data_IF_552784896762
#
_entry.id   IF_552784896762
#
_cell.length_a   1.000
_cell.length_b   1.000
_cell.length_c   1.000
_cell.angle_alpha   90.00
_cell.angle_beta   90.00
_cell.angle_gamma   90.00
#
_symmetry.space_group_name_H-M   'P 1'
#
loop_
_entity.id
_entity.type
_entity.pdbx_description
1 polymer ?
#
# COMPACT_ATOMS: atom_id res chain seq x y z
N UNK A 1 3.73 -1.01 18.38
CA UNK A 1 2.62 -0.77 17.88
C UNK A 1 1.69 -1.11 18.46
N UNK A 2 0.53 -0.84 18.97
CA UNK A 2 -0.47 -1.82 19.17
C UNK A 2 -2.11 -1.26 17.75
N UNK A 3 -2.21 -2.70 17.16
CA UNK A 3 -3.22 -2.97 16.32
C UNK A 3 -4.37 -3.44 16.89
N UNK A 4 -5.63 -2.71 17.28
CA UNK A 4 -7.00 -3.58 17.79
C UNK A 4 -7.66 -3.71 16.11
N UNK A 5 -8.49 -4.55 16.22
CA UNK A 5 -9.30 -4.98 15.25
C UNK A 5 -10.60 -5.30 15.75
N UNK A 6 -12.00 -4.13 15.66
CA UNK A 6 -13.41 -4.40 15.48
C UNK A 6 -13.98 -5.18 14.73
N UNK A 7 -14.33 -6.39 14.69
CA UNK A 7 -15.07 -7.23 14.08
C UNK A 7 -16.18 -8.21 14.28
N UNK A 8 -16.57 -8.64 13.45
CA UNK A 8 -17.81 -9.98 14.02
C UNK A 8 -17.19 -11.43 14.24
N UNK A 9 -16.17 -11.41 13.26
CA UNK A 9 -14.99 -12.68 13.25
C UNK A 9 -13.47 -12.65 13.61
N UNK A 10 -13.18 -12.80 14.67
CA UNK A 10 -12.20 -12.67 15.58
C UNK A 10 -11.27 -14.01 15.05
N UNK A 11 -11.97 -15.05 15.05
CA UNK A 11 -11.11 -15.93 14.24
C UNK A 11 -10.47 -16.19 12.61
N UNK A 12 -10.94 -14.77 11.97
CA UNK A 12 -10.28 -14.46 10.52
C UNK A 12 -8.77 -14.57 10.66
N UNK A 13 -8.73 -13.76 11.48
CA UNK A 13 -7.52 -13.37 12.24
C UNK A 13 -6.30 -14.16 12.83
N UNK A 14 -6.55 -15.23 13.42
CA UNK A 14 -5.82 -16.02 13.97
C UNK A 14 -4.81 -16.50 13.44
N UNK A 15 -5.64 -17.33 11.63
CA UNK A 15 -4.06 -17.99 10.61
C UNK A 15 -2.98 -17.10 9.99
N UNK A 16 -3.28 -15.99 9.58
CA UNK A 16 -2.79 -14.57 8.90
C UNK A 16 -1.71 -14.12 10.24
N UNK A 17 -2.36 -13.59 10.89
CA UNK A 17 -1.50 -13.03 12.34
C UNK A 17 -0.46 -13.88 13.31
N UNK A 18 -0.84 -15.41 13.19
CA UNK A 18 0.16 -16.88 13.53
C UNK A 18 1.01 -17.60 12.66
N UNK A 19 1.28 -16.61 11.50
CA UNK A 19 2.42 -16.90 10.40
C UNK A 19 3.28 -16.05 10.15
N UNK A 20 4.57 -16.42 9.46
CA UNK A 20 5.45 -15.59 8.28
C UNK A 20 5.77 -14.23 9.50
N UNK A 21 5.85 -13.21 8.31
CA UNK A 21 6.32 -12.13 9.22
C UNK A 21 5.56 -11.29 10.31
N UNK A 22 4.30 -11.67 10.40
CA UNK A 22 3.36 -10.86 11.53
C UNK A 22 3.99 -11.42 12.77
N UNK A 23 3.65 -12.87 12.44
CA UNK A 23 3.92 -14.06 13.88
C UNK A 23 5.52 -13.16 14.76
N UNK A 24 6.63 -13.47 13.39
CA UNK A 24 7.91 -12.84 13.66
C UNK A 24 7.97 -11.24 14.77
N UNK A 25 7.63 -10.62 14.06
CA UNK A 25 7.05 -8.95 14.56
C UNK A 25 6.51 -9.07 15.69
N UNK A 26 5.48 -9.69 16.05
CA UNK A 26 4.99 -9.62 17.02
C UNK A 26 5.85 -10.84 18.37
N UNK A 27 6.15 -11.87 18.09
CA UNK A 27 7.18 -12.50 18.52
C UNK A 27 8.66 -10.94 19.46
N UNK A 28 8.77 -10.74 18.49
CA UNK A 28 9.98 -9.63 18.86
C UNK A 28 9.11 -8.12 19.52
N UNK A 29 8.05 -8.24 19.59
CA UNK A 29 7.27 -7.02 20.59
C UNK A 29 7.16 -5.84 19.83
N UNK A 30 7.19 -6.15 18.36
CA UNK A 30 7.55 -4.48 17.42
C UNK A 30 6.07 -4.57 17.20
N UNK A 31 5.05 -5.70 17.14
CA UNK A 31 3.58 -4.91 16.80
C UNK A 31 2.98 -5.84 18.36
N UNK A 32 1.57 -5.57 18.89
CA UNK A 32 0.92 -6.45 19.76
C UNK A 32 -0.33 -6.02 18.67
N UNK A 33 -1.20 -7.65 18.48
CA UNK A 33 -2.39 -7.52 17.81
C UNK A 33 -3.52 -7.86 18.52
N UNK A 34 -4.68 -7.17 18.70
CA UNK A 34 -5.97 -7.79 19.54
C UNK A 34 -6.86 -7.42 18.85
N UNK A 35 -8.12 -8.68 18.59
CA UNK A 35 -9.29 -8.69 17.64
C UNK A 35 -10.26 -8.58 19.12
N UNK A 36 -11.29 -7.11 18.71
CA UNK A 36 -12.45 -6.99 20.32
C UNK A 36 -13.68 -7.80 18.90
N UNK A 37 -14.64 -8.08 19.42
CA UNK A 37 -15.38 -9.13 18.84
C UNK A 37 -17.23 -7.98 19.47
N UNK A 38 -17.63 -7.37 18.49
CA UNK A 38 -18.73 -6.91 17.97
C UNK A 38 -19.70 -7.13 18.94
N UNK A 39 -19.98 -8.34 19.21
CA UNK A 39 -21.00 -9.26 19.63
C UNK A 39 -21.26 -8.98 21.23
N UNK A 40 -19.70 -8.52 21.75
CA UNK A 40 -19.84 -8.31 23.32
C UNK A 40 -19.94 -7.19 23.78
N UNK A 41 -20.61 -6.17 22.66
CA UNK A 41 -20.76 -4.63 23.30
C UNK A 41 -22.49 -4.46 22.69
N UNK A 42 -23.28 -5.42 22.72
CA UNK A 42 -24.62 -5.63 22.61
C UNK A 42 -25.58 -6.51 23.90
N UNK A 43 -26.72 -5.40 23.98
CA UNK A 43 -27.30 -5.35 25.30
C UNK A 43 -28.25 -6.82 25.45
N UNK A 44 -28.84 -7.37 24.11
CA UNK A 44 -29.57 -8.53 23.93
C UNK A 44 -28.93 -10.10 24.09
N UNK A 45 -29.77 -10.82 24.40
CA UNK A 45 -29.82 -12.01 24.72
C UNK A 45 -29.11 -12.39 23.45
N UNK A 46 -29.44 -12.47 21.91
CA UNK A 46 -28.87 -12.57 20.88
C UNK A 46 -28.07 -12.42 20.20
N UNK A 47 -27.34 -11.14 20.57
CA UNK A 47 -26.10 -10.73 20.78
C UNK A 47 -26.14 -10.02 19.00
N UNK A 48 -27.48 -9.16 19.00
CA UNK A 48 -27.56 -8.85 17.42
C UNK A 48 -27.02 -7.29 17.44
N UNK A 49 -26.19 -7.37 16.27
CA UNK A 49 -25.34 -6.81 15.74
C UNK A 49 -25.75 -5.47 14.71
N UNK A 50 -26.84 -6.10 14.24
CA UNK A 50 -27.80 -5.52 13.02
C UNK A 50 -28.79 -5.40 12.79
N UNK A 51 -29.10 -4.33 11.76
CA UNK A 51 -30.90 -4.53 11.97
C UNK A 51 -31.34 -3.56 10.33
N UNK A 52 -32.44 -3.85 9.97
CA UNK A 52 -32.89 -3.10 8.58
C UNK A 52 -32.62 -1.58 8.36
N UNK A 53 -32.02 -1.52 7.53
CA UNK A 53 -32.16 0.20 6.89
C UNK A 53 -33.42 1.05 7.10
N UNK A 54 -32.88 2.25 7.71
CA UNK A 54 -34.04 3.24 7.14
C UNK A 54 -34.26 3.88 5.52
N UNK A 55 -35.35 3.35 5.74
CA UNK A 55 -36.12 3.82 3.79
C UNK A 55 -36.38 2.37 2.98
N UNK A 56 -35.82 1.12 3.66
CA UNK A 56 -36.31 0.27 3.21
C UNK A 56 -34.97 -0.51 1.98
N UNK A 57 -35.05 -1.53 1.63
CA UNK A 57 -34.02 -1.96 0.82
C UNK A 57 -33.56 -3.65 1.07
N UNK A 58 -33.13 -4.26 0.62
CA UNK A 58 -32.31 -5.46 0.79
C UNK A 58 -31.73 -5.44 2.10
N UNK A 59 -30.90 -6.52 2.74
CA UNK A 59 -29.87 -6.81 3.39
C UNK A 59 -30.32 -6.39 5.15
N UNK A 60 -28.72 -6.03 5.89
CA UNK A 60 -28.83 -5.61 6.77
C UNK A 60 -27.71 -4.70 7.29
N UNK A 61 -27.52 -3.41 8.38
CA UNK A 61 -26.85 -2.57 8.21
C UNK A 61 -26.21 -2.89 9.78
N UNK A 62 -24.88 -2.62 10.08
CA UNK A 62 -24.39 -2.82 11.48
C UNK A 62 -25.02 -1.38 12.25
N UNK A 63 -25.79 -1.98 13.27
CA UNK A 63 -26.19 -0.84 14.23
C UNK A 63 -25.06 -0.21 14.79
N UNK A 64 -25.13 1.25 15.16
CA UNK A 64 -24.41 2.15 15.66
C UNK A 64 -24.13 1.98 17.39
N UNK A 65 -25.16 1.31 17.99
CA UNK A 65 -24.48 0.89 19.29
C UNK A 65 -23.57 0.71 19.50
N UNK A 66 -23.30 -0.81 19.33
CA UNK A 66 -22.33 -1.87 19.30
C UNK A 66 -21.20 -1.54 19.40
N UNK A 67 -20.72 -1.03 18.22
CA UNK A 67 -19.65 0.07 17.56
C UNK A 67 -19.27 1.08 18.57
N UNK A 68 -20.37 2.18 18.97
CA UNK A 68 -20.17 3.40 19.58
C UNK A 68 -19.16 3.37 21.34
N UNK A 69 -20.21 2.13 21.30
CA UNK A 69 -20.04 1.64 22.57
C UNK A 69 -18.99 0.36 22.87
N UNK A 70 -18.33 -0.24 21.90
CA UNK A 70 -16.48 -0.60 21.48
C UNK A 70 -15.55 0.85 21.94
N UNK A 71 -15.99 1.02 20.84
CA UNK A 71 -15.01 2.22 20.67
C UNK A 71 -14.38 3.39 22.24
N UNK A 72 -15.67 3.50 22.74
CA UNK A 72 -15.65 4.61 23.67
C UNK A 72 -15.05 3.53 25.02
N UNK A 73 -15.10 1.92 25.30
CA UNK A 73 -14.77 1.57 26.12
C UNK A 73 -13.03 1.10 25.71
N UNK A 74 -12.57 1.36 24.66
CA UNK A 74 -11.24 1.14 23.90
C UNK A 74 -10.42 2.58 24.29
N UNK A 75 -11.37 3.85 24.01
CA UNK A 75 -10.75 4.47 24.88
C UNK A 75 -10.38 4.83 25.97
N UNK A 76 -11.52 4.54 26.80
CA UNK A 76 -11.77 4.65 28.60
C UNK A 76 -10.40 3.46 29.10
N UNK A 77 -10.12 2.69 28.31
CA UNK A 77 -8.84 1.67 28.79
C UNK A 77 -7.82 2.23 29.10
N UNK A 78 -7.63 3.50 27.79
CA UNK A 78 -6.46 3.60 27.66
C UNK A 78 -6.45 5.55 27.49
N UNK A 79 -7.31 6.52 27.66
CA UNK A 79 -7.55 7.52 28.22
C UNK A 79 -7.13 8.49 26.81
N UNK A 80 -6.87 7.32 25.89
CA UNK A 80 -6.62 8.09 24.59
C UNK A 80 -7.27 7.40 22.42
N UNK A 81 -7.65 7.97 22.49
CA UNK A 81 -8.36 7.50 20.89
C UNK A 81 -7.51 6.95 19.99
N UNK A 82 -7.32 5.82 19.70
CA UNK A 82 -6.34 4.96 18.86
C UNK A 82 -6.48 5.78 17.00
N UNK A 83 -5.86 5.85 16.22
CA UNK A 83 -5.83 6.44 15.15
C UNK A 83 -6.85 5.40 14.30
N UNK A 84 -7.93 5.80 14.09
CA UNK A 84 -8.86 4.61 13.78
C UNK A 84 -9.57 4.62 11.84
N UNK A 85 -9.08 3.03 11.46
CA UNK A 85 -9.45 3.35 10.11
C UNK A 85 -10.74 2.58 10.30
N UNK A 86 -11.53 3.18 9.05
CA UNK A 86 -12.68 2.48 8.77
C UNK A 86 -12.57 1.67 7.40
N UNK A 87 -12.49 0.20 7.38
CA UNK A 87 -12.86 -0.61 6.24
C UNK A 87 -14.15 -0.07 5.03
N UNK A 88 -13.76 0.28 3.78
CA UNK A 88 -14.95 0.58 3.05
C UNK A 88 -14.94 0.81 1.91
N UNK A 89 -15.28 0.62 0.41
CA UNK A 89 -14.84 0.42 -0.78
C UNK A 89 -15.37 2.08 -1.22
N UNK A 90 -15.91 2.76 -0.19
CA UNK A 90 -16.23 3.79 -0.87
C UNK A 90 -14.83 5.23 -0.07
N UNK A 91 -13.75 4.21 0.71
CA UNK A 91 -12.52 5.03 1.61
C UNK A 91 -11.61 5.57 -0.09
N UNK A 92 -10.86 6.24 0.44
CA UNK A 92 -9.49 6.40 -0.14
C UNK A 92 -8.53 4.95 -0.56
N UNK A 93 -8.31 4.62 -2.01
CA UNK A 93 -7.25 3.46 -2.09
C UNK A 93 -6.39 3.33 -1.64
N UNK A 94 -6.24 2.33 -0.73
CA UNK A 94 -4.93 2.05 0.06
C UNK A 94 -3.51 1.97 -0.47
N UNK A 95 -2.51 2.62 -0.45
CA UNK A 95 -1.52 2.66 -1.11
C UNK A 95 0.04 2.50 -0.19
N UNK A 96 1.22 2.35 -0.82
CA UNK A 96 2.16 2.27 -0.16
C UNK A 96 2.20 3.56 0.79
N UNK A 97 1.66 4.64 0.36
CA UNK A 97 2.35 5.75 1.01
C UNK A 97 1.61 5.66 2.35
N UNK A 98 0.32 5.86 2.31
CA UNK A 98 -0.36 5.27 3.26
C UNK A 98 0.01 3.98 4.32
N UNK A 99 0.37 2.91 4.01
CA UNK A 99 1.16 2.42 4.83
C UNK A 99 2.31 3.01 5.67
N UNK A 100 2.94 3.39 4.54
CA UNK A 100 4.15 4.24 5.79
C UNK A 100 3.51 5.26 6.67
N UNK A 101 2.34 5.81 6.41
CA UNK A 101 1.70 6.62 7.42
C UNK A 101 1.24 6.07 8.59
N UNK A 102 0.83 4.98 8.51
CA UNK A 102 0.02 4.31 9.47
C UNK A 102 1.36 3.22 10.28
N UNK A 103 2.52 3.21 9.71
CA UNK A 103 3.20 2.36 9.96
C UNK A 103 4.07 3.54 11.32
N UNK A 104 3.95 5.01 10.99
CA UNK A 104 3.95 5.89 11.85
C UNK A 104 3.10 5.98 13.10
N UNK A 105 2.41 5.19 13.09
CA UNK A 105 1.52 5.40 13.99
C UNK A 105 1.70 4.38 15.28
N UNK A 106 1.57 4.65 16.74
CA UNK A 106 1.85 3.99 17.87
C UNK A 106 0.25 3.32 18.33
N UNK A 107 -0.72 3.97 18.19
CA UNK A 107 -2.08 2.67 18.21
C UNK A 107 -2.85 3.04 16.75
N UNK A 108 -3.01 1.60 16.03
CA UNK A 108 -4.33 1.82 15.54
C UNK A 108 -5.49 0.79 15.75
N UNK A 109 -6.68 1.46 15.20
CA UNK A 109 -8.09 0.47 15.60
C UNK A 109 -8.55 0.14 14.24
N UNK A 110 -8.76 -0.29 13.52
CA UNK A 110 -9.51 -0.96 12.61
C UNK A 110 -11.27 -1.28 12.93
N UNK A 111 -11.98 -0.60 12.57
CA UNK A 111 -13.27 -0.95 12.22
C UNK A 111 -13.78 -1.92 10.48
N UNK A 112 -13.93 -2.97 11.24
CA UNK A 112 -14.02 -3.81 9.97
C UNK A 112 -16.19 -3.83 9.87
N UNK A 113 -16.14 -3.43 8.41
CA UNK A 113 -17.71 -2.95 8.06
C UNK A 113 -18.10 -4.57 7.21
N UNK A 114 -19.66 -5.16 8.10
CA UNK A 114 -20.26 -6.24 7.52
C UNK A 114 -21.58 -5.48 6.29
N UNK A 115 -22.19 -6.83 5.84
CA UNK A 115 -23.88 -6.84 5.29
C UNK A 115 -23.58 -5.85 4.47
N UNK A 116 -24.74 -4.92 4.26
CA UNK A 116 -24.61 -3.71 3.26
C UNK A 116 -23.58 -2.53 3.81
N UNK A 117 -23.38 -2.91 5.10
CA UNK A 117 -22.50 -1.69 5.34
C UNK A 117 -22.72 -1.76 6.95
N UNK A 118 -22.58 -0.23 7.51
CA UNK A 118 -23.01 0.18 9.04
C UNK A 118 -23.43 1.68 8.68
N UNK A 119 -24.01 1.74 9.95
CA UNK A 119 -24.94 2.93 9.83
C UNK A 119 -23.89 4.12 9.97
N UNK A 120 -24.32 5.36 9.12
CA UNK A 120 -23.67 6.66 8.18
C UNK A 120 -23.38 7.05 9.97
N UNK A 121 -23.55 7.30 11.16
CA UNK A 121 -23.25 8.03 11.88
C UNK A 121 -21.85 7.21 12.62
N UNK A 122 -21.39 6.00 12.33
CA UNK A 122 -20.36 4.94 12.60
C UNK A 122 -18.88 5.99 12.11
N UNK A 123 -18.79 6.71 11.01
CA UNK A 123 -18.36 7.27 10.15
C UNK A 123 -17.41 8.45 11.01
N UNK A 124 -18.38 9.09 12.08
CA UNK A 124 -18.01 9.73 12.60
C UNK A 124 -16.33 9.56 13.87
N UNK A 125 -16.46 8.44 13.77
CA UNK A 125 -15.31 7.66 14.67
C UNK A 125 -14.01 7.39 13.84
N UNK A 126 -13.88 7.31 12.66
CA UNK A 126 -13.09 7.19 11.97
C UNK A 126 -12.24 8.44 11.18
N UNK A 127 -10.89 8.02 11.74
CA UNK A 127 -9.98 9.49 11.24
C UNK A 127 -9.59 9.22 10.03
N UNK A 128 -9.64 7.96 9.24
CA UNK A 128 -9.82 7.81 7.59
C UNK A 128 -10.41 6.71 6.96
N UNK A 129 -11.03 6.79 6.30
CA UNK A 129 -11.54 5.83 5.23
C UNK A 129 -10.92 4.95 4.30
N UNK A 130 -10.84 3.82 4.09
CA UNK A 130 -9.71 2.85 3.38
C UNK A 130 -10.38 1.69 2.52
N UNK A 131 -10.07 2.30 1.25
CA UNK A 131 -10.33 1.01 0.16
C UNK A 131 -9.03 0.11 -0.01
N UNK A 132 -9.50 -1.20 -0.18
CA UNK A 132 -8.10 -2.07 -1.06
C UNK A 132 -8.35 -2.19 -2.67
N UNK A 133 -9.08 -1.47 -3.00
CA UNK A 133 -9.56 -0.92 -4.48
C UNK A 133 -10.81 -1.27 -4.78
N UNK A 134 -10.97 -1.14 -6.38
CA UNK A 134 -12.42 -0.91 -7.01
C UNK A 134 -13.09 -2.32 -7.06
N UNK A 135 -13.68 -2.71 -6.11
CA UNK A 135 -14.27 -4.16 -5.82
C UNK A 135 -15.18 -4.21 -4.51
N UNK A 136 -15.93 -5.33 -4.45
CA UNK A 136 -17.00 -5.45 -3.17
C UNK A 136 -16.72 -6.90 -2.82
N UNK A 137 -16.22 -6.82 -1.36
CA UNK A 137 -15.87 -7.68 -0.36
C UNK A 137 -16.97 -7.96 0.41
N UNK A 138 -17.20 -9.47 1.43
CA UNK A 138 -18.44 -9.65 2.26
C UNK A 138 -18.28 -8.83 3.04
N UNK A 139 -17.05 -8.54 3.77
CA UNK A 139 -16.70 -8.24 5.22
C UNK A 139 -15.33 -7.10 4.79
N UNK A 140 -14.74 -6.08 6.10
CA UNK A 140 -13.82 -5.53 6.51
C UNK A 140 -12.49 -6.01 6.60
N UNK A 141 -12.68 -7.30 7.30
CA UNK A 141 -11.45 -8.37 7.82
C UNK A 141 -10.67 -9.00 6.76
N UNK A 142 -10.51 -8.75 5.49
CA UNK A 142 -9.53 -9.10 4.56
C UNK A 142 -9.12 -7.73 4.05
N UNK A 143 -9.64 -6.51 4.06
CA UNK A 143 -8.97 -4.94 3.68
C UNK A 143 -8.28 -4.88 5.53
N UNK A 144 -8.48 -4.88 6.41
CA UNK A 144 -8.17 -4.69 7.43
C UNK A 144 -6.24 -5.83 7.28
N UNK A 145 -6.51 -7.25 7.13
CA UNK A 145 -5.47 -8.02 7.05
C UNK A 145 -4.67 -7.22 5.88
N UNK A 146 -5.13 -7.00 4.81
CA UNK A 146 -4.27 -6.51 3.86
C UNK A 146 -3.21 -5.59 4.46
N UNK A 147 -4.06 -4.64 5.03
CA UNK A 147 -3.49 -3.29 5.39
C UNK A 147 -2.63 -3.54 6.56
N UNK A 148 -3.09 -4.35 7.55
CA UNK A 148 -1.97 -4.63 8.28
C UNK A 148 -0.70 -5.43 8.14
N UNK A 149 -0.74 -6.21 6.96
CA UNK A 149 0.04 -6.87 6.66
C UNK A 149 1.70 -5.95 6.21
N UNK A 150 1.02 -4.93 5.62
CA UNK A 150 1.37 -4.22 4.40
C UNK A 150 2.09 -2.76 5.80
N UNK A 151 1.58 -2.50 6.67
CA UNK A 151 1.73 -1.32 8.11
C UNK A 151 3.19 -2.43 8.65
N UNK A 152 3.13 -3.84 9.00
CA UNK A 152 3.60 -4.99 9.68
C UNK A 152 5.18 -4.68 9.59
N UNK A 153 5.41 -4.91 8.08
CA UNK A 153 6.36 -5.16 6.74
C UNK A 153 7.10 -3.98 7.33
N UNK A 154 6.67 -2.85 7.65
CA UNK A 154 7.63 -1.59 7.54
C UNK A 154 8.01 -0.95 8.93
N UNK A 155 7.44 -1.67 9.82
CA UNK A 155 8.22 -2.03 10.86
C UNK A 155 9.77 -2.01 11.74
N UNK A 156 10.48 -1.06 12.09
CA UNK A 156 12.00 -1.13 12.50
C UNK A 156 11.90 -2.76 12.96
N UNK A 157 12.89 -3.62 12.43
CA UNK A 157 13.17 -4.78 12.66
C UNK A 157 11.99 -6.05 12.00
N UNK A 158 10.86 -5.40 11.66
CA UNK A 158 10.17 -6.70 10.87
C UNK A 158 10.68 -7.40 10.06
N UNK A 159 11.30 -6.60 8.90
CA UNK A 159 12.36 -7.62 7.90
C UNK A 159 13.52 -7.53 8.56
N UNK A 160 14.28 -9.19 7.71
CA UNK A 160 16.00 -8.65 8.03
C UNK A 160 16.63 -8.38 7.56
N UNK A 161 16.39 -7.71 6.82
CA UNK A 161 17.49 -6.21 6.03
C UNK A 161 16.91 -5.03 6.10
N UNK A 162 17.69 -4.00 6.03
CA UNK A 162 17.04 -2.65 6.45
C UNK A 162 16.55 -2.19 5.11
N UNK A 163 17.16 -2.82 4.10
CA UNK A 163 16.85 -2.00 2.78
C UNK A 163 16.08 -2.61 1.78
N UNK A 164 15.41 -4.01 2.68
CA UNK A 164 14.34 -4.80 2.09
C UNK A 164 12.96 -3.80 1.45
N UNK A 165 12.62 -3.38 2.31
CA UNK A 165 11.70 -2.62 2.46
C UNK A 165 11.82 -1.01 1.28
N UNK A 166 13.17 -0.48 1.07
CA UNK A 166 12.89 0.65 0.20
C UNK A 166 12.95 0.57 -0.99
N UNK A 167 13.83 -1.09 -1.70
CA UNK A 167 13.58 -1.58 -2.75
C UNK A 167 12.39 -2.44 -3.26
N UNK A 168 11.44 -2.90 -2.76
CA UNK A 168 10.03 -2.90 -3.17
C UNK A 168 9.84 -2.11 -4.16
N UNK A 169 8.41 -2.52 -4.84
CA UNK A 169 7.56 -2.18 -5.57
C UNK A 169 6.69 -1.00 -5.18
N UNK A 170 6.39 0.31 -5.65
CA UNK A 170 6.31 1.64 -5.24
C UNK A 170 6.75 2.21 -3.99
N UNK A 171 7.95 1.44 -3.45
CA UNK A 171 8.73 2.26 -2.99
C UNK A 171 9.60 3.83 -3.53
N UNK A 172 10.05 3.31 -4.32
CA UNK A 172 9.98 4.61 -5.18
C UNK A 172 9.59 5.04 -6.35
N UNK A 173 7.97 4.84 -6.24
CA UNK A 173 7.24 5.47 -7.57
C UNK A 173 7.52 4.12 -8.91
N UNK A 174 8.52 3.28 -8.87
CA UNK A 174 8.59 1.95 -9.82
C UNK A 174 8.17 0.81 -9.50
N UNK A 175 8.07 -0.35 -10.10
CA UNK A 175 7.77 -1.76 -9.87
C UNK A 175 9.46 -2.10 -10.01
N UNK A 176 9.24 -3.42 -9.05
CA UNK A 176 10.21 -4.13 -8.83
C UNK A 176 11.02 -4.53 -10.38
N UNK A 177 12.41 -5.11 -10.22
CA UNK A 177 12.88 -5.94 -11.34
C UNK A 177 12.76 -7.29 -11.29
N UNK A 178 13.18 -7.51 -12.29
CA UNK A 178 12.85 -9.78 -12.29
C UNK A 178 14.43 -10.21 -11.44
N UNK A 179 13.97 -10.83 -10.45
CA UNK A 179 14.54 -11.59 -9.39
C UNK A 179 15.04 -13.14 -10.39
N UNK A 180 15.52 -13.67 -9.83
CA UNK A 180 16.16 -15.02 -10.36
C UNK A 180 17.27 -15.52 -9.39
N UNK A 181 16.64 -17.06 -9.64
CA UNK A 181 18.01 -17.72 -7.99
C UNK A 181 18.24 -19.24 -9.01
N UNK A 182 18.66 -19.53 -8.52
CA UNK A 182 19.84 -20.74 -8.26
C UNK A 182 18.18 -22.00 -8.97
N UNK A 183 18.94 -22.99 -10.37
CA UNK A 183 19.99 -23.12 -11.19
C UNK A 183 20.16 -21.94 -11.76
N UNK A 184 21.52 -21.38 -12.11
CA UNK A 184 22.24 -20.73 -13.34
C UNK A 184 21.03 -21.17 -14.38
N UNK A 185 20.67 -22.11 -15.27
CA UNK A 185 20.01 -22.80 -16.45
C UNK A 185 18.73 -23.66 -16.10
N UNK A 186 17.47 -23.25 -16.16
CA UNK A 186 16.76 -24.09 -15.64
C UNK A 186 16.00 -24.29 -17.17
N UNK A 187 15.46 -25.48 -17.63
CA UNK A 187 14.39 -25.66 -18.46
C UNK A 187 14.80 -24.71 -19.86
N UNK A 188 16.57 -24.86 -19.89
CA UNK A 188 17.03 -23.77 -21.24
C UNK A 188 16.39 -22.50 -21.42
N UNK A 189 16.30 -21.56 -20.11
CA UNK A 189 16.43 -20.31 -19.34
C UNK A 189 17.15 -20.28 -18.89
N UNK A 190 18.12 -19.27 -19.23
CA UNK A 190 19.35 -18.65 -18.38
C UNK A 190 18.93 -17.56 -17.70
N UNK A 191 20.14 -17.26 -16.53
CA UNK A 191 19.73 -16.35 -15.67
C UNK A 191 20.94 -15.07 -16.55
N UNK A 192 20.42 -13.89 -16.79
CA UNK A 192 21.01 -12.85 -17.16
C UNK A 192 23.30 -12.93 -16.51
N UNK A 193 23.94 -13.01 -17.60
CA UNK A 193 24.82 -13.04 -17.24
C UNK A 193 25.59 -11.94 -16.44
N UNK A 194 24.87 -10.52 -16.25
CA UNK A 194 25.23 -9.80 -15.88
C UNK A 194 24.78 -10.07 -13.97
N UNK A 195 24.02 -10.55 -13.86
CA UNK A 195 23.60 -11.00 -12.62
C UNK A 195 24.73 -12.47 -11.86
N UNK A 196 25.26 -13.24 -12.76
CA UNK A 196 26.38 -13.89 -12.39
C UNK A 196 27.56 -13.67 -11.95
N UNK A 197 28.01 -12.08 -12.73
CA UNK A 197 29.57 -11.54 -12.87
C UNK A 197 29.66 -11.18 -11.41
N UNK A 198 29.36 -10.77 -10.30
CA UNK A 198 29.48 -10.16 -9.36
C UNK A 198 29.98 -8.54 -9.20
N UNK A 199 29.40 -7.95 -10.29
CA UNK A 199 29.62 -6.83 -10.60
C UNK A 199 28.64 -5.52 -10.14
N UNK A 200 28.81 -5.71 -8.69
CA UNK A 200 27.55 -4.84 -8.21
C UNK A 200 26.96 -3.98 -8.61
N UNK A 201 28.24 -2.75 -9.18
CA UNK A 201 27.60 -1.59 -10.04
C UNK A 201 26.96 -1.85 -11.29
N UNK A 202 27.09 -3.23 -11.92
CA UNK A 202 26.59 -3.75 -13.18
C UNK A 202 25.35 -3.92 -12.87
N UNK A 203 25.66 -4.54 -11.81
CA UNK A 203 23.83 -5.32 -10.82
C UNK A 203 22.86 -4.45 -10.78
N UNK A 204 23.53 -3.62 -10.14
CA UNK A 204 22.38 -2.35 -9.93
C UNK A 204 21.91 -1.27 -10.88
N UNK A 205 23.03 -1.00 -12.07
CA UNK A 205 22.33 -0.36 -12.77
C UNK A 205 21.45 -1.22 -13.80
N UNK A 206 21.75 -2.72 -14.02
CA UNK A 206 20.85 -3.56 -14.62
C UNK A 206 19.44 -3.95 -14.36
N UNK A 207 19.35 -4.11 -12.76
CA UNK A 207 18.27 -3.89 -11.80
C UNK A 207 17.31 -2.67 -12.23
N UNK A 208 18.21 -1.23 -11.92
CA UNK A 208 17.73 -0.29 -12.30
C UNK A 208 16.74 -0.06 -13.43
N UNK A 209 17.56 -0.50 -14.24
CA UNK A 209 17.26 -0.44 -15.92
C UNK A 209 16.32 -1.11 -16.45
N UNK A 210 16.04 -2.67 -15.54
CA UNK A 210 15.10 -3.13 -15.86
C UNK A 210 14.10 -3.16 -15.05
N UNK A 211 13.68 -2.45 -13.69
CA UNK A 211 12.37 -1.74 -13.00
C UNK A 211 11.54 -0.60 -14.25
N UNK A 212 12.32 0.64 -14.59
CA UNK A 212 12.33 1.37 -15.47
C UNK A 212 11.30 0.54 -17.04
N UNK A 213 11.94 -0.38 -17.51
CA UNK A 213 11.09 -0.63 -18.34
C UNK A 213 9.96 -1.65 -18.18
N UNK A 214 9.55 -2.70 -17.00
CA UNK A 214 8.87 -3.20 -16.62
C UNK A 214 7.74 -2.39 -16.28
N UNK A 215 8.03 -1.27 -15.36
CA UNK A 215 7.30 -0.09 -14.63
C UNK A 215 6.28 0.47 -16.24
N UNK A 216 7.17 1.06 -17.15
CA UNK A 216 6.92 1.63 -18.74
C UNK A 216 6.29 0.35 -19.53
N UNK A 217 6.00 -0.88 -19.24
CA UNK A 217 5.23 -1.82 -19.95
C UNK A 217 3.95 -2.13 -19.66
N UNK A 218 3.57 -2.01 -17.38
CA UNK A 218 2.81 -2.85 -17.34
C UNK A 218 2.21 -1.29 -16.45
N UNK A 219 3.11 -0.80 -15.90
CA UNK A 219 2.22 0.30 -15.38
C UNK A 219 2.77 2.21 -14.97
N UNK A 220 2.60 2.33 -16.22
CA UNK A 220 2.56 3.31 -17.28
C UNK A 220 2.30 4.96 -16.27
N UNK A 221 1.26 4.70 -15.34
CA UNK A 221 0.80 5.69 -14.87
C UNK A 221 1.86 6.15 -13.58
N UNK A 222 2.47 5.36 -12.90
CA UNK A 222 3.40 5.21 -11.95
C UNK A 222 4.89 6.21 -12.08
N UNK A 223 5.33 6.22 -14.07
CA UNK A 223 6.03 6.82 -14.82
C UNK A 223 6.01 8.34 -14.22
N UNK A 224 4.86 9.11 -13.67
CA UNK A 224 4.18 10.38 -13.61
C UNK A 224 4.78 10.84 -12.84
N UNK A 225 4.88 9.94 -11.79
CA UNK A 225 5.32 10.65 -10.40
C UNK A 225 6.99 10.09 -9.71
N UNK A 226 7.45 9.01 -10.81
CA UNK A 226 8.54 9.06 -10.34
C UNK A 226 9.92 9.61 -10.26
N UNK A 227 10.66 9.57 -9.57
CA UNK A 227 11.68 10.63 -9.89
C UNK A 227 13.06 9.69 -10.24
N UNK A 228 12.69 10.37 -11.62
CA UNK A 228 13.65 9.78 -12.56
C UNK A 228 14.71 10.60 -13.31
N UNK A 229 15.99 10.44 -13.21
CA UNK A 229 16.91 11.10 -13.72
C UNK A 229 16.70 11.82 -15.47
N UNK A 230 17.41 12.64 -16.13
CA UNK A 230 17.49 12.89 -17.04
C UNK A 230 17.66 11.51 -18.34
N UNK A 231 18.82 11.04 -17.44
CA UNK A 231 19.57 9.76 -18.52
C UNK A 231 18.15 8.67 -18.61
N UNK A 232 17.35 8.62 -17.18
CA UNK A 232 16.60 7.80 -17.35
C UNK A 232 15.22 7.77 -17.98
N UNK A 233 15.07 9.16 -18.21
CA UNK A 233 13.58 9.52 -18.94
C UNK A 233 14.23 9.33 -20.70
N UNK A 234 15.37 10.01 -20.99
CA UNK A 234 15.90 9.52 -22.53
C UNK A 234 15.80 8.17 -22.65
N UNK A 235 16.67 7.50 -22.01
CA UNK A 235 16.31 5.59 -21.82
C UNK A 235 14.79 5.13 -21.91
N UNK A 236 14.26 5.42 -21.34
CA UNK A 236 12.54 5.30 -21.59
C UNK A 236 11.60 5.67 -22.85
N UNK A 237 12.28 7.47 -23.27
CA UNK A 237 11.71 7.58 -24.09
C UNK A 237 12.15 7.08 -25.65
N UNK A 238 13.71 6.59 -25.75
CA UNK A 238 13.82 6.01 -26.60
C UNK A 238 13.30 4.27 -26.83
N UNK A 239 13.28 3.68 -25.92
CA UNK A 239 12.71 2.48 -25.79
C UNK A 239 10.51 2.47 -25.81
N UNK A 240 10.45 3.47 -25.12
CA UNK A 240 8.92 3.71 -25.66
C UNK A 240 8.53 5.04 -26.41
N UNK A 241 8.63 5.36 -27.81
CA UNK A 241 8.24 6.24 -28.28
C UNK A 241 6.88 6.99 -27.98
N UNK A 242 6.68 7.77 -27.67
CA UNK A 242 5.33 8.51 -27.08
C UNK A 242 4.69 8.35 -25.70
N UNK A 243 5.62 7.98 -24.95
CA UNK A 243 5.18 7.63 -23.45
C UNK A 243 5.37 9.50 -22.38
N UNK A 244 5.94 9.85 -23.27
CA UNK A 244 6.21 11.56 -22.94
C UNK A 244 5.15 12.11 -23.83
N UNK A 245 4.37 12.59 -23.55
CA UNK A 245 3.70 14.20 -24.10
C UNK A 245 3.94 15.12 -24.32
N UNK A 246 3.97 15.99 -25.91
CA UNK A 246 4.75 16.80 -26.73
C UNK A 246 5.39 17.56 -26.06
N UNK A 247 4.79 18.07 -24.26
CA UNK A 247 4.96 18.74 -23.50
C UNK A 247 6.42 18.34 -22.25
N UNK A 248 6.64 17.09 -22.53
CA UNK A 248 6.92 16.70 -21.30
C UNK A 248 8.56 15.50 -21.54
N UNK A 249 8.40 16.05 -22.76
CA UNK A 249 9.92 15.36 -23.99
C UNK A 249 10.98 15.95 -23.05
N UNK A 250 12.12 15.20 -22.91
CA UNK A 250 13.05 16.11 -22.63
C UNK A 250 13.99 16.93 -23.63
N UNK A 251 13.62 18.11 -23.25
CA UNK A 251 14.09 19.40 -24.60
C UNK A 251 15.42 18.60 -25.31
N UNK A 252 14.77 18.25 -26.35
CA UNK A 252 15.95 17.87 -27.44
C UNK A 252 16.98 18.94 -27.80
N UNK A 253 18.09 19.49 -27.87
CA UNK A 253 19.37 20.14 -28.19
C UNK A 253 19.23 19.88 -29.56
N UNK A 254 18.20 21.19 -30.09
CA UNK A 254 18.22 21.06 -31.64
C UNK A 254 19.43 22.14 -31.51
N UNK A 255 20.54 21.51 -32.31
CA UNK A 255 21.35 22.08 -32.99
C UNK A 255 21.20 23.53 -33.65
N UNK A 256 20.57 24.61 -33.31
CA UNK A 256 20.69 25.39 -34.77
C UNK A 256 21.94 26.40 -34.52
N UNK A 257 23.21 26.11 -36.07
CA UNK A 257 23.94 26.54 -35.49
C UNK A 257 23.52 28.17 -35.93
N UNK A 258 25.02 29.02 -35.01
CA UNK A 258 24.99 30.36 -35.03
C UNK A 258 25.60 30.70 -36.39
N UNK A 259 24.56 31.29 -37.24
CA UNK A 259 25.00 31.85 -38.71
C UNK A 259 25.43 33.65 -37.65
N UNK A 260 26.87 33.59 -37.73
CA UNK A 260 27.84 34.33 -38.08
C UNK A 260 27.38 35.29 -39.02
N UNK A 261 26.96 36.97 -38.94
CA UNK A 261 26.55 37.91 -40.13
C UNK A 261 28.19 38.45 -39.48
N UNK A 262 28.62 38.24 -40.69
CA UNK A 262 29.86 39.42 -40.44
C UNK A 262 29.12 40.85 -40.78
N UNK A 263 28.86 41.90 -39.97
CA UNK A 263 28.92 43.57 -40.48
C UNK A 263 30.16 43.67 -41.02
N UNK A 264 30.87 44.24 -42.27
CA UNK A 264 31.99 45.11 -42.83
C UNK A 264 31.55 46.32 -42.47
N UNK A 265 32.45 46.92 -41.98
CA UNK A 265 32.65 48.77 -42.19
C UNK A 265 33.56 48.75 -43.07
N UNK A 266 33.54 49.22 -44.08
CA UNK A 266 34.21 50.00 -44.76
C UNK A 266 33.88 51.22 -45.66
N UNK A 267 34.05 52.60 -45.99
CA UNK A 267 33.91 53.32 -46.60
C UNK A 267 32.82 54.72 -46.57
#
# INVERSE_FOLDING_TARGET
MKITILTLFPEMFTGPFSCSIIKRAAEKGLVELETVNLRDFTKDRHRTVDDTPYGGGPGMVLKPEPVFEAVETIIGKKGRKPYTVLTTPQGEVFRQQIATELAGKEELLFICGHYEGYDERIRTLADRELSIGDYVLTGGELPAMVMIDAVVRLLPGALGAPEAASNDSFSAGLLDYPQYTKPAVYKGLVVPDVLLSGHHQQIAAWRRREALLRTAERRRDLLVQADLSREERAFLAEKFPGLYGSEDAPAGRTLRGRARGKREEKG
#
